data_IF_205600951290
#
_entry.id   IF_205600951290
#
_cell.length_a   1.000
_cell.length_b   1.000
_cell.length_c   1.000
_cell.angle_alpha   90.00
_cell.angle_beta   90.00
_cell.angle_gamma   90.00
#
_symmetry.space_group_name_H-M   'P 1'
#
loop_
_entity.id
_entity.type
_entity.pdbx_description
1 polymer ?
#
# COMPACT_ATOMS: atom_id res chain seq x y z
N UNK A 1 -21.29 -10.04 -2.65
CA UNK A 1 -21.50 -10.28 -2.03
C UNK A 1 -21.63 -10.52 -0.33
N UNK A 2 -22.20 -11.36 0.48
CA UNK A 2 -21.57 -12.19 1.88
C UNK A 2 -20.37 -12.54 1.19
N UNK A 3 -19.89 -13.14 0.66
CA UNK A 3 -18.57 -13.49 0.12
C UNK A 3 -17.49 -12.56 -0.46
N UNK A 4 -17.55 -11.51 -0.73
CA UNK A 4 -17.18 -10.51 -1.03
C UNK A 4 -16.79 -9.46 0.20
N UNK A 5 -17.74 -9.58 0.75
CA UNK A 5 -17.76 -8.62 2.50
C UNK A 5 -17.04 -9.42 3.53
N UNK A 6 -17.15 -10.66 3.69
CA UNK A 6 -16.32 -11.41 4.54
C UNK A 6 -14.99 -11.59 3.89
N UNK A 7 -14.86 -11.58 2.92
CA UNK A 7 -12.61 -11.42 2.21
C UNK A 7 -12.29 -10.17 2.86
N UNK A 8 -13.37 -9.02 2.53
CA UNK A 8 -12.45 -7.71 2.85
C UNK A 8 -12.31 -7.58 4.04
N UNK A 9 -13.14 -8.27 5.28
CA UNK A 9 -12.96 -7.87 6.55
C UNK A 9 -11.54 -9.23 6.90
N UNK A 10 -12.04 -10.03 6.45
CA UNK A 10 -10.68 -11.17 6.83
C UNK A 10 -9.13 -10.28 6.08
N UNK A 11 -9.35 -9.94 5.13
CA UNK A 11 -8.35 -8.82 5.06
C UNK A 11 -7.99 -7.89 5.65
N UNK A 12 -8.88 -6.87 6.09
CA UNK A 12 -8.69 -5.39 6.83
C UNK A 12 -7.98 -6.28 8.64
N UNK A 13 -8.80 -7.38 8.92
CA UNK A 13 -8.63 -7.90 10.11
C UNK A 13 -7.17 -8.48 10.33
N UNK A 14 -6.12 -9.02 9.07
CA UNK A 14 -5.15 -9.30 8.88
C UNK A 14 -3.79 -8.27 8.35
N UNK A 15 -4.46 -7.01 7.76
CA UNK A 15 -3.63 -5.78 8.22
C UNK A 15 -3.57 -5.03 9.40
N UNK A 16 -4.40 -5.26 10.26
CA UNK A 16 -4.71 -4.79 11.72
C UNK A 16 -3.65 -5.45 12.53
N UNK A 17 -4.19 -6.77 12.27
CA UNK A 17 -2.68 -7.74 12.43
C UNK A 17 -1.31 -6.93 12.50
N UNK A 18 -1.33 -7.08 11.23
CA UNK A 18 0.38 -6.89 10.66
C UNK A 18 0.46 -5.51 11.31
N UNK A 19 -0.36 -4.10 10.85
CA UNK A 19 -0.33 -3.22 11.12
C UNK A 19 0.17 -3.08 13.43
N UNK A 20 -0.11 -3.92 14.02
CA UNK A 20 0.16 -3.76 15.49
C UNK A 20 1.29 -4.22 15.46
N UNK A 21 1.78 -5.36 14.81
CA UNK A 21 3.51 -6.06 14.84
C UNK A 21 4.45 -4.89 14.56
N UNK A 22 4.43 -3.87 13.33
CA UNK A 22 5.10 -3.04 12.69
C UNK A 22 4.41 -1.61 13.64
N UNK A 23 3.83 -1.21 14.30
CA UNK A 23 3.30 -0.26 15.19
C UNK A 23 4.36 0.41 15.71
N UNK A 24 5.62 -0.10 16.29
CA UNK A 24 6.47 0.26 17.05
C UNK A 24 7.36 0.92 15.75
N UNK A 25 7.07 0.91 14.62
CA UNK A 25 8.68 2.07 13.74
C UNK A 25 7.89 3.19 13.60
N UNK A 26 6.28 3.46 13.67
CA UNK A 26 6.48 5.00 13.97
C UNK A 26 6.88 5.78 15.65
N UNK A 27 7.28 4.77 16.28
CA UNK A 27 7.28 5.11 17.85
C UNK A 27 8.68 5.10 17.82
N UNK A 28 9.67 4.51 16.58
CA UNK A 28 10.71 3.93 16.60
C UNK A 28 11.86 4.98 17.33
N UNK A 29 11.82 6.45 17.47
CA UNK A 29 12.16 7.81 18.01
C UNK A 29 12.42 7.49 19.63
N UNK A 30 11.47 7.27 20.00
CA UNK A 30 10.79 7.62 21.07
C UNK A 30 10.43 6.29 22.42
N UNK A 31 11.38 5.54 21.44
CA UNK A 31 11.23 4.26 22.21
C UNK A 31 12.35 3.72 23.11
N UNK A 32 12.35 2.89 24.19
CA UNK A 32 13.74 2.73 24.55
C UNK A 32 14.07 1.59 23.90
N UNK A 33 15.43 1.14 24.53
CA UNK A 33 16.35 0.08 23.71
C UNK A 33 15.64 -1.30 24.24
N UNK A 34 15.55 -1.37 25.41
CA UNK A 34 14.48 -2.83 25.89
C UNK A 34 13.32 -2.92 24.94
N UNK A 35 12.27 -2.04 24.80
CA UNK A 35 10.94 -1.70 23.96
C UNK A 35 11.62 -2.08 22.41
N UNK A 36 12.55 -1.70 21.94
CA UNK A 36 12.82 -2.33 20.57
C UNK A 36 13.46 -3.47 20.50
N UNK A 37 14.23 -4.21 21.20
CA UNK A 37 14.32 -5.49 21.45
C UNK A 37 13.36 -6.36 21.42
N UNK A 38 12.20 -6.47 23.01
CA UNK A 38 11.03 -6.73 22.32
C UNK A 38 10.26 -7.06 21.50
N UNK A 39 10.10 -5.71 20.73
CA UNK A 39 9.70 -5.91 19.19
C UNK A 39 10.34 -6.62 18.15
N UNK A 40 11.93 -6.35 18.00
CA UNK A 40 12.33 -6.94 17.16
C UNK A 40 12.12 -8.64 17.12
N UNK A 41 12.63 -8.95 18.47
CA UNK A 41 12.51 -10.33 18.85
C UNK A 41 10.89 -11.17 18.23
N UNK A 42 10.04 -10.36 18.78
CA UNK A 42 8.63 -10.58 18.09
C UNK A 42 8.25 -10.82 16.57
N UNK A 43 8.95 -9.74 15.96
CA UNK A 43 8.97 -9.85 14.71
C UNK A 43 9.75 -11.13 13.96
N UNK A 44 11.31 -11.54 14.48
CA UNK A 44 11.61 -12.59 14.60
C UNK A 44 11.04 -13.85 14.25
N UNK A 45 10.29 -14.31 15.67
CA UNK A 45 9.57 -15.27 15.67
C UNK A 45 8.44 -15.25 14.41
N UNK A 46 8.22 -14.46 13.85
CA UNK A 46 7.18 -14.41 13.08
C UNK A 46 7.70 -14.43 11.41
N UNK A 47 8.92 -13.97 11.52
CA UNK A 47 9.82 -14.00 9.80
C UNK A 47 11.38 -14.58 10.19
N UNK A 48 11.34 -16.05 10.69
CA UNK A 48 12.67 -16.80 11.05
C UNK A 48 13.06 -17.10 9.80
N UNK A 49 12.89 -16.67 8.73
CA UNK A 49 13.35 -17.62 7.32
C UNK A 49 13.78 -15.98 6.89
N UNK A 50 13.38 -15.30 6.96
CA UNK A 50 13.26 -13.67 6.35
C UNK A 50 14.62 -12.95 7.05
N UNK A 51 15.00 -12.87 8.24
CA UNK A 51 15.35 -12.23 9.13
C UNK A 51 16.81 -12.74 9.84
N UNK A 52 17.77 -12.41 10.20
CA UNK A 52 18.81 -12.48 11.07
C UNK A 52 18.27 -12.32 12.66
N UNK A 53 19.19 -13.30 13.05
CA UNK A 53 19.04 -13.35 14.89
C UNK A 53 19.48 -11.71 14.78
N UNK A 54 20.50 -11.55 14.88
CA UNK A 54 21.09 -10.06 14.59
C UNK A 54 20.20 -8.43 14.56
N UNK A 55 19.25 -9.18 14.47
CA UNK A 55 18.00 -7.88 14.42
C UNK A 55 18.09 -7.12 15.16
N UNK A 56 17.87 -7.69 16.36
CA UNK A 56 17.53 -6.75 17.64
C UNK A 56 18.90 -5.59 18.01
N UNK A 57 19.95 -6.24 17.75
CA UNK A 57 21.02 -5.60 17.97
C UNK A 57 21.10 -4.29 17.06
N UNK A 58 20.89 -4.92 15.78
CA UNK A 58 21.47 -3.67 14.45
C UNK A 58 19.78 -2.77 14.72
N UNK A 59 18.83 -3.05 15.17
CA UNK A 59 18.17 -2.43 15.43
C UNK A 59 18.00 -1.23 16.45
N UNK A 60 18.77 -1.76 17.91
CA UNK A 60 19.23 -0.62 18.67
C UNK A 60 20.02 0.80 18.38
N UNK A 61 21.10 0.22 17.23
CA UNK A 61 22.35 0.63 16.65
C UNK A 61 21.35 1.77 15.52
N UNK A 62 20.54 1.37 14.87
CA UNK A 62 19.73 2.16 14.14
C UNK A 62 18.95 3.46 15.01
N UNK A 63 18.22 3.08 16.01
CA UNK A 63 17.41 3.87 17.13
C UNK A 63 18.65 4.78 17.27
N UNK A 64 20.07 4.43 17.64
CA UNK A 64 20.86 5.39 18.25
C UNK A 64 21.30 6.75 17.18
N UNK A 65 21.06 6.23 15.66
CA UNK A 65 21.58 7.10 14.80
C UNK A 65 20.32 7.85 14.25
N UNK A 66 19.55 7.87 14.32
CA UNK A 66 17.93 8.36 14.53
C UNK A 66 17.81 9.36 15.30
N UNK A 67 18.23 8.93 16.55
CA UNK A 67 17.82 10.01 17.99
C UNK A 67 18.49 11.35 17.82
N UNK A 68 19.99 11.12 16.73
CA UNK A 68 21.25 11.79 16.41
C UNK A 68 20.80 12.88 14.93
N UNK A 69 19.39 12.26 14.80
CA UNK A 69 19.00 12.76 13.44
C UNK A 69 17.96 13.67 13.78
N UNK A 70 17.58 14.90 12.97
CA UNK A 70 16.65 16.04 12.86
C UNK A 70 15.68 15.48 12.10
N UNK A 71 14.41 15.72 12.22
CA UNK A 71 13.69 15.01 10.92
C UNK A 71 12.63 15.93 10.80
N UNK A 72 12.29 16.46 9.47
CA UNK A 72 11.85 17.59 9.20
C UNK A 72 9.97 17.50 9.01
N UNK A 73 8.72 18.36 9.25
CA UNK A 73 7.91 17.61 9.69
C UNK A 73 7.12 17.66 7.91
N UNK A 74 7.88 17.23 6.99
CA UNK A 74 6.55 17.23 5.76
C UNK A 74 6.24 15.94 5.38
N UNK A 75 6.95 14.56 6.29
CA UNK A 75 6.20 13.28 5.84
C UNK A 75 6.26 12.49 6.93
N UNK A 76 5.50 11.33 7.06
CA UNK A 76 5.68 10.43 8.69
C UNK A 76 7.00 10.18 8.83
N UNK A 77 7.37 9.63 9.94
CA UNK A 77 8.41 9.10 10.41
C UNK A 77 9.04 7.91 9.42
N UNK A 78 8.15 7.39 9.19
CA UNK A 78 8.27 5.86 8.32
C UNK A 78 9.26 6.49 6.76
N UNK A 79 8.77 7.50 5.99
CA UNK A 79 8.92 7.64 5.00
C UNK A 79 10.44 8.50 5.50
N UNK A 80 10.77 9.26 6.07
CA UNK A 80 11.21 10.01 6.57
C UNK A 80 12.71 9.50 7.15
N UNK A 81 12.81 8.06 7.92
CA UNK A 81 13.49 6.92 8.14
C UNK A 81 14.42 6.27 6.84
N UNK A 82 13.34 5.81 5.97
CA UNK A 82 13.74 5.27 4.70
C UNK A 82 14.33 6.04 3.53
N UNK A 83 14.01 7.51 3.62
CA UNK A 83 14.93 8.76 2.77
C UNK A 83 15.71 8.49 3.93
N UNK A 84 16.31 8.27 4.72
CA UNK A 84 18.02 8.56 5.62
C UNK A 84 18.78 7.34 4.97
N UNK A 85 17.86 6.16 5.29
CA UNK A 85 19.11 4.98 4.87
C UNK A 85 19.37 5.12 3.18
N UNK A 86 18.70 5.74 2.33
CA UNK A 86 18.70 5.86 0.77
C UNK A 86 19.64 7.01 0.57
N UNK A 87 19.74 8.01 1.22
CA UNK A 87 20.54 8.95 0.83
C UNK A 87 21.80 8.89 1.78
N UNK A 88 22.14 8.38 2.65
CA UNK A 88 23.02 8.00 2.93
C UNK A 88 23.91 6.75 2.68
N UNK A 89 23.27 6.08 1.77
CA UNK A 89 23.92 4.66 1.11
C UNK A 89 23.91 3.55 2.85
N UNK A 90 23.18 3.60 3.78
CA UNK A 90 22.49 2.79 5.03
C UNK A 90 22.06 1.61 4.69
N UNK A 91 21.51 0.98 3.47
CA UNK A 91 21.11 -0.18 2.67
C UNK A 91 22.10 -1.49 2.71
N UNK A 92 23.54 -0.87 2.87
CA UNK A 92 24.27 -2.14 3.02
C UNK A 92 24.58 -2.36 4.42
N UNK A 93 24.84 -1.38 5.26
CA UNK A 93 25.14 -1.35 6.85
C UNK A 93 23.38 -2.12 7.49
N UNK A 94 22.69 -1.63 6.95
CA UNK A 94 21.51 -2.17 7.72
C UNK A 94 20.44 -2.91 7.21
N UNK A 95 20.89 -3.90 6.09
CA UNK A 95 20.09 -4.51 5.50
C UNK A 95 18.38 -5.09 5.87
N UNK A 96 18.61 -5.72 7.24
CA UNK A 96 17.37 -6.19 7.98
C UNK A 96 16.51 -5.08 8.27
N UNK A 97 17.32 -3.78 8.28
CA UNK A 97 16.03 -2.85 8.75
C UNK A 97 15.58 -2.26 8.15
N UNK A 98 16.18 -1.99 6.21
CA UNK A 98 15.87 -1.40 4.94
C UNK A 98 14.56 -2.20 4.34
N UNK A 99 14.64 -3.87 4.62
CA UNK A 99 13.46 -4.85 4.57
C UNK A 99 12.33 -4.79 5.37
N UNK A 100 12.74 -4.55 6.78
CA UNK A 100 11.94 -4.37 7.86
C UNK A 100 10.78 -3.16 7.91
N UNK A 101 11.40 -1.94 7.02
CA UNK A 101 11.16 -0.55 6.47
C UNK A 101 10.67 -0.44 5.45
N UNK A 102 11.10 -1.48 4.08
CA UNK A 102 9.97 -1.79 2.96
C UNK A 102 8.45 -2.29 3.12
N UNK A 103 9.22 -3.58 4.53
CA UNK A 103 7.39 -4.61 4.48
C UNK A 103 6.48 -3.74 4.80
N UNK A 104 6.66 -2.95 5.94
CA UNK A 104 5.90 -1.68 6.94
C UNK A 104 5.51 -0.52 5.83
N UNK A 105 6.16 -0.29 5.29
CA UNK A 105 5.67 1.10 4.15
C UNK A 105 4.71 0.47 2.54
N UNK A 106 5.16 -0.87 2.36
CA UNK A 106 4.66 -1.70 1.28
C UNK A 106 3.03 -2.10 1.62
N UNK A 107 3.13 -2.62 3.20
CA UNK A 107 1.83 -2.86 3.61
C UNK A 107 0.83 -1.51 3.89
N UNK A 108 1.68 0.18 4.94
CA UNK A 108 0.87 0.69 4.52
C UNK A 108 0.28 1.51 3.14
N UNK A 109 0.99 1.71 1.94
CA UNK A 109 0.50 1.77 0.93
C UNK A 109 -0.54 0.61 0.41
N UNK A 110 0.01 -0.13 0.24
CA UNK A 110 -1.17 -1.21 0.42
C UNK A 110 -2.87 -1.30 0.76
N UNK A 111 -2.73 -0.86 2.38
CA UNK A 111 -3.86 -1.09 3.01
C UNK A 111 -4.46 0.96 2.68
N UNK A 112 -4.14 1.49 1.97
CA UNK A 112 -4.75 2.90 1.82
C UNK A 112 -5.34 2.74 0.27
N UNK A 113 -4.45 1.95 -0.52
CA UNK A 113 -4.68 2.24 -1.89
C UNK A 113 -6.10 0.93 -1.97
N UNK A 114 -5.85 0.10 -1.43
CA UNK A 114 -7.05 -0.66 -1.12
C UNK A 114 -8.41 0.17 -0.83
N UNK A 115 -8.57 0.40 -0.11
CA UNK A 115 -9.65 0.79 1.15
C UNK A 115 -9.78 2.33 -0.13
N UNK A 116 -9.35 2.94 -0.45
CA UNK A 116 -9.40 4.00 -1.48
C UNK A 116 -10.21 3.20 -3.14
N UNK A 117 -9.28 2.63 -3.49
CA UNK A 117 -10.33 1.51 -4.45
C UNK A 117 -11.69 1.35 -4.35
N UNK A 118 -11.86 0.59 -3.03
CA UNK A 118 -12.67 -0.40 -2.80
C UNK A 118 -14.03 1.01 -2.16
N UNK A 119 -13.71 1.88 -1.97
CA UNK A 119 -14.51 3.35 -1.25
C UNK A 119 -15.09 4.18 -2.73
N UNK A 120 -14.24 3.88 -3.73
CA UNK A 120 -14.73 4.74 -4.92
C UNK A 120 -15.49 3.17 -5.47
N UNK A 121 -14.84 2.09 -5.45
CA UNK A 121 -16.23 1.11 -6.19
C UNK A 121 -17.17 0.82 -5.25
N UNK A 122 -17.37 1.18 -4.01
CA UNK A 122 -19.13 1.35 -3.45
C UNK A 122 -19.54 2.52 -3.89
N UNK A 123 -18.71 3.45 -4.23
CA UNK A 123 -19.46 4.87 -4.46
C UNK A 123 -20.44 4.42 -6.20
N UNK A 124 -19.39 4.03 -6.90
CA UNK A 124 -19.90 4.10 -8.19
C UNK A 124 -21.16 3.15 -8.30
N UNK A 125 -21.07 2.06 -7.58
CA UNK A 125 -21.74 1.06 -7.54
C UNK A 125 -22.78 1.67 -6.79
N UNK A 126 -22.91 2.50 -5.88
CA UNK A 126 -24.01 3.06 -5.42
C UNK A 126 -24.98 3.73 -5.96
N UNK A 127 -24.11 4.51 -6.56
CA UNK A 127 -24.63 5.50 -7.86
C UNK A 127 -24.99 5.31 -9.22
N UNK A 128 -24.59 3.84 -9.66
CA UNK A 128 -25.01 2.83 -11.09
C UNK A 128 -25.72 2.03 -10.61
N UNK A 129 -26.19 1.59 -9.30
CA UNK A 129 -26.93 0.69 -8.58
C UNK A 129 -28.41 0.55 -8.89
N UNK A 130 -28.56 2.19 -8.94
CA UNK A 130 -30.02 2.61 -9.34
C UNK A 130 -30.47 2.53 -10.58
N UNK A 131 -29.01 2.28 -12.05
CA UNK A 131 -29.34 1.87 -13.21
C UNK A 131 -28.54 0.73 -13.94
N UNK A 132 -28.26 0.38 -13.40
CA UNK A 132 -26.95 -0.66 -14.09
C UNK A 132 -26.84 -2.39 -13.91
N UNK A 133 -26.48 -2.96 -14.45
CA UNK A 133 -26.71 -4.54 -14.88
C UNK A 133 -24.78 -4.92 -14.31
N UNK A 134 -25.18 -5.86 -13.49
CA UNK A 134 -23.31 -6.28 -12.97
C UNK A 134 -22.44 -6.67 -14.46
N UNK A 135 -22.75 -6.67 -15.21
CA UNK A 135 -22.11 -7.24 -16.28
C UNK A 135 -21.59 -5.88 -16.46
N UNK A 136 -22.38 -4.86 -17.15
CA UNK A 136 -22.21 -3.49 -17.54
C UNK A 136 -20.87 -2.97 -16.28
N UNK A 137 -20.82 -3.51 -15.01
CA UNK A 137 -19.89 -2.73 -14.13
C UNK A 137 -18.55 -3.35 -14.06
N UNK A 138 -18.96 -4.87 -14.37
CA UNK A 138 -17.42 -4.85 -15.02
C UNK A 138 -16.62 -4.41 -16.14
N UNK A 139 -17.50 -4.68 -17.27
CA UNK A 139 -16.56 -3.83 -18.33
C UNK A 139 -16.21 -2.61 -17.85
N UNK A 140 -16.73 -1.62 -16.98
CA UNK A 140 -16.79 -0.29 -17.26
C UNK A 140 -15.12 -0.12 -16.06
N UNK A 141 -15.55 -1.49 -14.84
CA UNK A 141 -14.44 -1.59 -13.83
C UNK A 141 -12.63 -1.87 -14.83
N UNK A 142 -12.89 -2.37 -16.05
CA UNK A 142 -12.10 -3.31 -16.83
C UNK A 142 -11.68 -1.87 -17.42
N UNK A 143 -12.20 -1.12 -18.36
CA UNK A 143 -12.03 0.14 -18.84
C UNK A 143 -11.28 0.84 -17.82
N UNK A 144 -11.46 0.94 -16.88
CA UNK A 144 -11.08 2.14 -15.47
C UNK A 144 -9.95 1.03 -15.62
N UNK A 145 -9.41 0.26 -15.09
CA UNK A 145 -7.84 -0.03 -14.64
C UNK A 145 -7.16 -0.16 -16.42
N UNK A 146 -7.83 -0.57 -17.60
CA UNK A 146 -6.70 -0.02 -18.70
C UNK A 146 -7.18 1.43 -19.17
N UNK A 147 -7.63 2.35 -18.48
CA UNK A 147 -7.46 3.77 -19.00
C UNK A 147 -6.57 4.24 -18.59
N UNK A 148 -5.35 3.91 -17.68
CA UNK A 148 -4.18 4.18 -17.68
C UNK A 148 -3.15 4.12 -19.01
N UNK A 149 -3.50 2.82 -19.41
CA UNK A 149 -2.77 2.05 -20.73
C UNK A 149 -3.43 3.31 -21.87
N UNK A 150 -4.74 3.09 -21.82
CA UNK A 150 -5.58 3.99 -22.92
C UNK A 150 -4.96 5.66 -22.92
N UNK A 151 -4.99 6.00 -21.78
CA UNK A 151 -4.51 7.57 -22.29
C UNK A 151 -3.72 7.55 -22.16
N UNK A 152 -2.15 6.82 -22.72
CA UNK A 152 -1.14 6.77 -23.33
C UNK A 152 -1.32 6.66 -24.75
N UNK A 153 -2.00 6.35 -25.51
CA UNK A 153 -2.29 5.70 -27.30
C UNK A 153 -3.48 6.90 -27.55
N UNK A 154 -3.27 6.71 -28.36
CA UNK A 154 -4.18 8.21 -29.28
C UNK A 154 -5.41 7.28 -29.66
N UNK A 155 -6.67 7.46 -28.93
CA UNK A 155 -7.83 6.39 -28.91
C UNK A 155 -8.97 7.26 -29.91
N UNK A 156 -8.36 8.33 -30.16
CA UNK A 156 -9.26 9.30 -31.09
C UNK A 156 -10.28 8.32 -32.49
N UNK A 157 -9.58 7.21 -32.96
CA UNK A 157 -9.67 6.77 -34.02
C UNK A 157 -10.77 5.33 -33.78
N UNK A 158 -10.22 4.76 -32.77
CA UNK A 158 -11.44 3.54 -32.03
C UNK A 158 -12.39 4.57 -31.12
N UNK A 159 -12.34 5.51 -30.82
CA UNK A 159 -14.09 6.24 -30.98
C UNK A 159 -14.43 6.72 -32.34
N UNK A 160 -13.80 6.88 -33.02
CA UNK A 160 -14.40 7.94 -34.23
C UNK A 160 -15.34 6.62 -34.78
N UNK A 161 -14.67 5.17 -34.44
CA UNK A 161 -15.11 4.20 -35.16
C UNK A 161 -16.42 3.49 -34.30
N UNK A 162 -16.26 3.23 -32.97
CA UNK A 162 -16.86 3.16 -32.41
C UNK A 162 -18.63 4.27 -32.52
N UNK A 163 -18.26 5.23 -32.49
CA UNK A 163 -18.94 6.28 -32.79
C UNK A 163 -19.98 6.30 -33.97
N UNK A 164 -19.69 5.59 -35.55
CA UNK A 164 -19.86 5.96 -36.19
C UNK A 164 -20.68 3.98 -36.29
N UNK A 165 -20.25 3.11 -35.94
CA UNK A 165 -20.78 1.77 -35.71
C UNK A 165 -22.02 1.85 -34.61
N UNK A 166 -22.69 2.78 -33.52
CA UNK A 166 -23.47 2.87 -32.61
C UNK A 166 -24.09 3.86 -33.30
N UNK A 167 -23.91 4.68 -34.37
CA UNK A 167 -24.83 6.04 -34.84
C UNK A 167 -26.05 4.68 -35.76
N UNK A 168 -27.08 4.99 -35.39
CA UNK A 168 -28.11 4.25 -36.11
C UNK A 168 -28.52 5.28 -37.03
N UNK A 169 -28.39 5.07 -38.38
CA UNK A 169 -28.84 5.90 -39.40
C UNK A 169 -29.49 5.57 -39.25
N UNK A 170 -30.96 6.09 -38.74
CA UNK A 170 -32.47 6.37 -39.55
C UNK A 170 -32.22 6.94 -40.80
N UNK A 171 -31.56 6.29 -42.46
CA UNK A 171 -32.30 6.53 -43.21
C UNK A 171 -33.05 6.42 -43.46
N UNK A 172 -34.31 7.28 -44.08
CA UNK A 172 -35.61 7.29 -44.14
C UNK A 172 -35.60 6.73 -45.72
#
# INVERSE_FOLDING_TARGET
FKVESYLLITRIAAYDRLQRRFSFVARFKTMTNSEIQESAKTLLRHYSNDLEESLPEKMIHFSALLKQHNFNRECSIEIQMFKFINENKLMSAFPNVSVVLRIYLCLMISNCSGDHSFSVLKRVKNHLRSSMSQQRLNSLALHCIENEILTNEDTGDVIKSLAFSKSRKHDI
#
